data_IF_826004235090
#
_entry.id   IF_826004235090
#
_cell.length_a   1.000
_cell.length_b   1.000
_cell.length_c   1.000
_cell.angle_alpha   90.00
_cell.angle_beta   90.00
_cell.angle_gamma   90.00
#
_symmetry.space_group_name_H-M   'P 1'
#
loop_
_entity.id
_entity.type
_entity.pdbx_description
1 polymer ?
#
# COMPACT_ATOMS: atom_id res chain seq x y z
N UNK A 1 -9.25 -15.34 -20.00
CA UNK A 1 -10.39 -14.15 -19.38
C UNK A 1 -10.99 -13.44 -20.09
N UNK A 2 -11.88 -12.94 -19.95
CA UNK A 2 -12.73 -12.04 -20.74
C UNK A 2 -12.05 -10.73 -20.37
N UNK A 3 -11.02 -10.09 -21.20
CA UNK A 3 -10.69 -7.80 -20.74
C UNK A 3 -11.91 -7.79 -21.20
N UNK A 4 -13.29 -7.63 -20.38
CA UNK A 4 -14.44 -7.10 -20.03
C UNK A 4 -13.90 -5.60 -18.82
N UNK A 5 -13.21 -4.39 -19.23
CA UNK A 5 -13.51 -3.79 -18.61
C UNK A 5 -14.35 -3.13 -17.96
N UNK A 6 -14.73 -3.37 -16.69
CA UNK A 6 -16.12 -3.69 -15.72
C UNK A 6 -16.14 -1.94 -15.63
N UNK A 7 -15.22 -1.48 -15.42
CA UNK A 7 -15.81 0.48 -15.09
C UNK A 7 -15.81 1.48 -15.64
N UNK A 8 -15.80 1.08 -17.00
CA UNK A 8 -16.61 2.01 -17.65
C UNK A 8 -18.58 1.51 -18.36
N UNK A 9 -18.76 2.34 -18.55
CA UNK A 9 -20.22 1.81 -19.03
C UNK A 9 -20.12 1.84 -20.62
N UNK A 10 -21.05 1.30 -20.95
CA UNK A 10 -21.71 0.91 -22.83
C UNK A 10 -20.91 2.81 -23.40
N UNK A 11 -20.80 3.76 -23.24
CA UNK A 11 -20.46 5.19 -23.53
C UNK A 11 -19.30 5.52 -23.52
N UNK A 12 -18.41 4.80 -22.15
CA UNK A 12 -16.88 4.85 -22.31
C UNK A 12 -16.59 5.92 -20.40
N UNK A 13 -17.97 5.98 -20.35
CA UNK A 13 -17.95 6.90 -19.19
C UNK A 13 -17.41 5.80 -17.34
N UNK A 14 -17.04 6.74 -16.80
CA UNK A 14 -16.43 5.48 -15.66
C UNK A 14 -16.96 5.53 -14.92
N UNK A 15 -17.40 4.29 -14.36
CA UNK A 15 -18.47 3.50 -13.15
C UNK A 15 -17.72 2.62 -12.29
N UNK A 16 -18.28 3.20 -11.00
CA UNK A 16 -18.33 2.39 -9.86
C UNK A 16 -19.10 0.66 -9.75
N UNK A 17 -18.59 -0.45 -10.25
CA UNK A 17 -18.73 -1.97 -10.56
C UNK A 17 -20.30 -2.12 -9.47
N UNK A 18 -20.84 -2.78 -9.95
CA UNK A 18 -22.17 -3.52 -8.69
C UNK A 18 -21.88 -4.22 -8.40
N UNK A 19 -21.52 -4.60 -6.20
CA UNK A 19 -20.87 -5.81 -5.94
C UNK A 19 -22.13 -6.26 -5.33
N UNK A 20 -23.07 -6.04 -5.22
CA UNK A 20 -24.46 -6.66 -4.14
C UNK A 20 -24.55 -7.56 -4.03
N UNK A 21 -24.43 -8.54 -5.91
CA UNK A 21 -24.79 -10.09 -5.50
C UNK A 21 -23.60 -11.16 -5.08
N UNK A 22 -21.84 -10.19 -5.24
CA UNK A 22 -21.07 -11.40 -4.18
C UNK A 22 -21.69 -11.26 -2.92
N UNK A 23 -20.73 -12.50 -1.93
CA UNK A 23 -21.29 -13.07 -0.76
C UNK A 23 -19.95 -12.11 -0.06
N UNK A 24 -20.17 -11.75 1.04
CA UNK A 24 -19.20 -10.98 1.88
C UNK A 24 -18.13 -12.44 2.64
N UNK A 25 -16.79 -12.29 2.51
CA UNK A 25 -15.86 -13.25 2.45
C UNK A 25 -15.29 -12.82 3.55
N UNK A 26 -13.83 -13.65 4.83
CA UNK A 26 -12.55 -12.65 4.71
C UNK A 26 -11.72 -12.63 3.49
N UNK A 27 -10.51 -11.71 3.56
CA UNK A 27 -10.33 -11.18 2.04
C UNK A 27 -8.92 -10.61 2.94
N UNK A 28 -7.86 -10.77 2.55
CA UNK A 28 -6.27 -10.34 2.62
C UNK A 28 -5.84 -9.39 1.32
N UNK A 29 -4.87 -8.48 1.16
CA UNK A 29 -4.29 -8.26 0.44
C UNK A 29 -2.69 -7.93 0.87
N UNK A 30 -1.22 -8.03 0.46
CA UNK A 30 -0.54 -7.61 1.06
C UNK A 30 0.75 -6.72 -0.58
N UNK A 31 0.67 -5.42 -0.02
CA UNK A 31 1.50 -4.81 -0.93
C UNK A 31 2.86 -4.68 -0.35
N UNK A 32 3.69 -4.20 -1.19
CA UNK A 32 5.02 -3.34 -1.22
C UNK A 32 5.49 -2.45 -1.90
N UNK A 33 6.16 -1.46 -1.11
CA UNK A 33 7.13 -0.35 -1.62
C UNK A 33 8.29 -0.42 -1.20
N UNK A 34 9.07 0.45 -2.13
CA UNK A 34 10.62 0.55 -2.21
C UNK A 34 10.95 2.27 -1.84
N UNK A 35 11.65 2.60 -0.83
CA UNK A 35 11.90 3.91 -0.69
C UNK A 35 13.82 4.09 -0.61
N UNK A 36 14.46 3.99 -1.70
CA UNK A 36 15.66 4.33 -1.99
C UNK A 36 16.64 5.18 -1.38
N UNK A 37 17.21 5.53 -1.44
CA UNK A 37 17.90 6.76 -0.51
C UNK A 37 19.55 6.60 -0.36
N UNK A 38 20.44 7.72 0.06
CA UNK A 38 21.58 7.26 0.13
C UNK A 38 22.17 6.54 1.21
N UNK A 39 23.15 5.68 1.28
CA UNK A 39 23.58 4.95 2.47
C UNK A 39 23.83 5.99 3.80
N UNK A 40 23.99 6.82 3.58
CA UNK A 40 23.68 7.91 4.60
C UNK A 40 22.80 8.32 5.48
N UNK A 41 21.82 8.47 4.45
CA UNK A 41 20.33 8.62 4.75
C UNK A 41 19.94 7.24 5.56
N UNK A 42 19.98 5.99 5.44
CA UNK A 42 19.41 4.72 6.16
C UNK A 42 20.22 4.91 7.27
N UNK A 43 21.91 5.11 7.04
CA UNK A 43 22.19 4.83 8.58
C UNK A 43 21.50 6.25 9.54
N UNK A 44 21.69 7.14 9.40
CA UNK A 44 20.71 8.17 10.33
C UNK A 44 19.41 7.64 10.70
N UNK A 45 18.49 6.77 9.72
CA UNK A 45 17.42 6.55 10.14
C UNK A 45 17.75 5.00 10.70
N UNK A 46 18.69 3.89 11.06
CA UNK A 46 18.79 3.17 11.51
C UNK A 46 19.31 3.29 12.94
N UNK A 47 20.06 4.62 13.42
CA UNK A 47 20.66 5.57 14.44
C UNK A 47 19.18 5.75 15.63
N UNK A 48 18.22 6.26 14.69
CA UNK A 48 17.34 7.55 14.90
C UNK A 48 17.85 8.39 15.20
N UNK A 49 18.31 9.19 14.22
CA UNK A 49 19.38 10.35 14.64
C UNK A 49 18.68 11.18 13.53
N UNK A 50 17.55 11.28 13.07
CA UNK A 50 16.54 11.73 12.04
C UNK A 50 16.37 13.03 12.66
N UNK A 51 16.44 14.20 12.54
CA UNK A 51 15.76 15.73 13.04
C UNK A 51 14.31 15.63 13.17
N UNK A 52 13.62 14.76 12.57
CA UNK A 52 12.15 15.02 12.96
C UNK A 52 11.64 13.65 13.64
N UNK A 53 12.31 13.16 14.56
CA UNK A 53 11.90 12.18 14.97
C UNK A 53 11.63 10.31 14.61
N UNK A 54 10.85 9.63 14.98
CA UNK A 54 11.00 8.43 14.66
C UNK A 54 10.13 8.33 13.19
N UNK A 55 11.02 7.82 12.32
CA UNK A 55 10.63 8.13 10.62
C UNK A 55 9.73 6.77 10.63
N UNK A 56 10.18 5.63 11.33
CA UNK A 56 9.44 4.20 10.83
C UNK A 56 7.76 4.36 11.63
N UNK A 57 7.77 4.57 12.55
CA UNK A 57 6.75 5.02 13.89
C UNK A 57 6.06 6.27 13.56
N UNK A 58 6.30 7.29 12.58
CA UNK A 58 5.43 8.02 11.89
C UNK A 58 4.91 7.66 10.56
N UNK A 59 5.43 6.72 9.82
CA UNK A 59 5.19 6.44 8.36
C UNK A 59 4.19 4.82 8.69
N UNK A 60 4.34 3.96 9.98
CA UNK A 60 3.05 2.99 10.12
C UNK A 60 2.10 3.90 10.35
N UNK A 61 1.52 5.11 11.11
CA UNK A 61 0.56 5.94 11.63
C UNK A 61 -0.05 6.37 9.92
N UNK A 62 0.95 6.86 9.23
CA UNK A 62 0.80 7.20 7.94
C UNK A 62 0.08 6.01 6.59
N UNK A 63 0.45 4.41 7.11
CA UNK A 63 0.10 3.40 6.68
C UNK A 63 -1.28 3.08 6.57
N UNK A 64 -1.91 3.64 8.38
CA UNK A 64 -3.10 2.70 8.80
C UNK A 64 -4.26 4.05 8.65
N UNK A 65 -3.29 4.90 8.73
CA UNK A 65 -4.21 6.26 8.02
C UNK A 65 -4.63 5.95 6.92
N UNK A 66 -3.68 5.97 5.92
CA UNK A 66 -3.73 5.56 4.35
C UNK A 66 -4.66 4.77 3.51
N UNK A 67 -4.57 3.46 4.72
CA UNK A 67 -5.65 2.29 4.21
C UNK A 67 -6.90 2.82 4.55
N UNK A 68 -7.09 3.14 5.65
CA UNK A 68 -8.16 3.58 5.89
C UNK A 68 -9.16 5.19 4.82
N UNK A 69 -8.14 5.66 4.22
CA UNK A 69 -8.74 6.89 3.62
C UNK A 69 -9.08 6.50 1.98
N UNK A 70 -8.25 5.08 1.70
CA UNK A 70 -8.15 4.31 -0.09
C UNK A 70 -9.53 4.54 -0.59
N UNK A 71 -10.78 4.92 -0.18
CA UNK A 71 -11.95 5.27 -1.12
C UNK A 71 -12.24 6.65 -1.46
N UNK A 72 -11.49 7.15 -0.35
CA UNK A 72 -11.64 8.96 -0.41
C UNK A 72 -10.87 9.19 -1.24
N UNK A 73 -9.43 8.16 -1.89
CA UNK A 73 -8.45 9.06 -2.76
C UNK A 73 -8.75 8.47 -4.08
N UNK A 74 -9.22 7.37 -4.26
CA UNK A 74 -9.37 6.56 -5.13
C UNK A 74 -10.52 6.20 -5.80
N UNK A 75 -11.24 6.96 -6.97
CA UNK A 75 -12.36 7.16 -6.86
C UNK A 75 -13.33 6.40 -6.98
N UNK A 76 -12.75 5.04 -7.62
CA UNK A 76 -13.97 4.06 -8.07
C UNK A 76 -13.97 3.16 -7.12
N UNK A 77 -13.31 3.03 -6.09
CA UNK A 77 -13.05 2.02 -4.79
C UNK A 77 -14.23 2.12 -4.27
N UNK A 78 -14.60 1.10 -3.85
CA UNK A 78 -15.65 0.57 -2.70
C UNK A 78 -14.99 1.01 -1.59
N UNK A 79 -15.67 1.32 -0.37
CA UNK A 79 -15.20 1.42 0.93
C UNK A 79 -15.75 -0.38 1.26
N UNK A 80 -14.39 -0.55 1.69
CA UNK A 80 -13.97 -2.11 2.33
C UNK A 80 -14.53 -2.05 4.21
N UNK A 81 -15.09 -2.63 4.98
CA UNK A 81 -14.78 -3.36 6.08
C UNK A 81 -13.65 -3.83 6.42
N UNK A 82 -11.90 -2.45 6.46
CA UNK A 82 -10.89 -3.01 6.82
C UNK A 82 -11.07 -3.72 8.65
N UNK A 83 -10.16 -5.08 9.09
CA UNK A 83 -10.27 -5.45 9.97
C UNK A 83 -9.14 -5.34 10.53
N UNK A 84 -8.30 -5.40 9.82
CA UNK A 84 -6.55 -5.28 10.26
C UNK A 84 -5.84 -4.48 9.27
N UNK A 85 -4.91 -3.85 9.78
CA UNK A 85 -3.67 -3.32 8.64
C UNK A 85 -2.52 -3.66 9.59
N UNK A 86 -1.80 -3.89 9.05
CA UNK A 86 -0.20 -4.63 9.87
C UNK A 86 0.78 -3.83 8.75
N UNK A 87 1.72 -3.20 9.00
CA UNK A 87 3.20 -3.20 8.19
C UNK A 87 4.41 -2.99 8.78
N UNK A 88 5.20 -3.86 8.18
CA UNK A 88 6.43 -4.40 7.96
C UNK A 88 7.40 -3.20 7.57
N UNK A 89 8.80 -2.91 8.24
CA UNK A 89 9.71 -2.40 7.57
C UNK A 89 11.02 -2.81 7.64
N UNK A 90 11.87 -2.94 6.27
CA UNK A 90 13.18 -3.16 6.79
C UNK A 90 14.14 -2.90 5.80
N UNK A 91 15.10 -2.11 6.15
CA UNK A 91 16.62 -1.77 6.17
C UNK A 91 17.23 -2.29 5.48
N UNK A 92 17.12 -2.01 3.99
CA UNK A 92 17.87 -2.96 2.96
C UNK A 92 19.51 -2.13 2.32
N UNK A 93 20.78 -2.49 2.95
CA UNK A 93 21.56 -1.89 2.26
C UNK A 93 21.90 -2.72 1.04
N UNK A 94 21.38 -3.59 0.38
CA UNK A 94 21.48 -3.26 -1.19
C UNK A 94 21.12 -2.59 -2.21
N UNK A 95 20.01 -2.11 -1.63
CA UNK A 95 18.87 -1.12 -2.49
C UNK A 95 19.38 -0.10 -2.36
N UNK A 96 20.38 0.61 -0.73
CA UNK A 96 19.95 0.93 0.28
C UNK A 96 18.40 1.85 0.06
N UNK A 97 18.22 1.31 1.01
CA UNK A 97 16.70 1.85 1.45
C UNK A 97 15.99 1.41 2.49
N UNK A 98 14.62 1.55 2.52
CA UNK A 98 13.57 1.24 3.52
C UNK A 98 12.62 0.41 2.32
N UNK A 99 12.35 -1.02 2.81
CA UNK A 99 11.30 -1.79 2.14
C UNK A 99 9.89 -1.85 2.92
N UNK A 100 8.93 -0.91 2.35
CA UNK A 100 7.70 -1.32 3.07
C UNK A 100 6.83 -2.58 2.84
N UNK A 101 6.28 -3.44 3.65
CA UNK A 101 5.43 -4.31 3.47
C UNK A 101 4.19 -4.05 4.17
N UNK A 102 2.96 -3.38 3.47
CA UNK A 102 1.55 -3.53 4.01
C UNK A 102 0.66 -4.93 4.04
N UNK A 103 0.32 -5.19 4.72
CA UNK A 103 -0.95 -6.55 5.04
C UNK A 103 -2.39 -5.66 5.53
N UNK A 104 -3.23 -5.67 4.49
CA UNK A 104 -4.76 -5.41 5.09
C UNK A 104 -5.49 -6.62 5.24
N UNK A 105 -6.49 -6.64 6.31
CA UNK A 105 -7.46 -7.69 6.01
C UNK A 105 -8.67 -7.11 6.41
N UNK A 106 -9.89 -7.53 5.51
CA UNK A 106 -11.07 -7.44 5.50
C UNK A 106 -12.63 -8.09 5.49
N UNK A 107 -13.11 -7.94 5.88
CA UNK A 107 -14.56 -8.72 5.47
C UNK A 107 -15.38 -7.91 4.65
N UNK A 108 -15.79 -8.54 3.14
CA UNK A 108 -16.53 -7.64 1.91
C UNK A 108 -16.68 -8.82 0.60
N UNK A 109 -16.98 -7.78 -0.44
CA UNK A 109 -17.58 -8.23 -1.10
C UNK A 109 -16.39 -8.01 -2.35
N UNK A 110 -15.65 -7.30 -2.19
CA UNK A 110 -14.30 -6.82 -2.96
C UNK A 110 -12.86 -7.00 -2.00
N UNK A 111 -11.87 -6.93 -2.47
CA UNK A 111 -10.55 -7.61 -1.57
C UNK A 111 -10.34 -6.04 -1.22
N UNK A 112 -9.08 -5.98 -0.51
CA UNK A 112 -8.56 -4.70 0.03
C UNK A 112 -7.34 -4.47 -0.52
N UNK A 113 -7.14 -4.97 -1.88
CA UNK A 113 -5.94 -4.59 -2.90
C UNK A 113 -5.42 -3.44 -2.95
N UNK A 114 -6.37 -2.38 -2.72
CA UNK A 114 -6.05 -0.91 -3.16
C UNK A 114 -5.78 -0.12 -1.71
N UNK A 115 -6.63 -0.97 -0.79
CA UNK A 115 -6.04 -0.15 1.16
C UNK A 115 -4.57 -0.64 0.96
N UNK A 116 -4.23 -2.32 0.85
CA UNK A 116 -2.82 -2.37 0.74
C UNK A 116 -1.78 -1.53 0.28
N UNK A 117 -2.05 -1.19 -1.02
CA UNK A 117 -1.73 -0.51 -1.43
C UNK A 117 -1.21 1.43 -0.88
N UNK A 118 -2.37 1.57 -1.14
CA UNK A 118 -2.19 2.92 -0.26
C UNK A 118 -1.69 2.71 1.04
N UNK A 119 -1.79 1.58 1.45
CA UNK A 119 -0.98 1.90 3.01
C UNK A 119 0.76 1.76 2.57
N UNK A 120 0.95 1.04 1.72
CA UNK A 120 2.66 0.85 1.28
C UNK A 120 3.28 2.45 0.68
N UNK A 121 2.16 3.10 -0.30
CA UNK A 121 2.44 4.39 -1.20
C UNK A 121 2.63 5.60 0.39
N UNK A 122 1.66 5.65 0.95
CA UNK A 122 1.20 6.79 2.23
C UNK A 122 2.94 6.56 3.35
N UNK A 123 2.81 5.30 3.84
CA UNK A 123 4.44 5.25 4.02
C UNK A 123 5.68 5.33 3.31
N UNK A 124 5.41 5.33 2.19
CA UNK A 124 7.08 5.34 1.53
C UNK A 124 6.52 7.10 1.31
N UNK A 125 5.68 7.91 1.08
CA UNK A 125 5.32 9.21 1.08
C UNK A 125 5.95 9.61 1.92
N UNK A 126 5.46 9.36 3.44
CA UNK A 126 6.08 10.05 5.18
C UNK A 126 7.18 9.76 5.23
N UNK A 127 8.07 8.65 5.16
CA UNK A 127 9.80 8.30 4.91
C UNK A 127 10.11 9.36 3.96
N UNK A 128 9.73 9.58 2.69
CA UNK A 128 10.36 10.78 1.96
C UNK A 128 10.27 12.23 2.83
N UNK A 129 8.57 12.21 3.18
CA UNK A 129 8.59 13.52 3.85
C UNK A 129 10.03 14.10 5.07
N UNK A 130 9.60 12.92 6.19
CA UNK A 130 10.76 12.81 7.36
C UNK A 130 12.54 13.17 6.62
N UNK A 131 12.19 12.42 5.39
CA UNK A 131 14.28 12.71 5.52
C UNK A 131 14.73 13.33 4.04
N UNK A 132 13.49 14.32 3.14
CA UNK A 132 13.54 14.85 2.20
C UNK A 132 14.43 16.20 2.51
N UNK A 133 14.73 16.61 4.09
CA UNK A 133 16.05 17.54 4.29
C UNK A 133 17.35 16.87 4.59
N UNK A 134 17.19 15.70 4.45
CA UNK A 134 18.59 15.59 4.33
C UNK A 134 19.04 14.78 2.72
N UNK A 135 17.79 14.24 2.28
CA UNK A 135 18.61 13.67 0.70
C UNK A 135 16.96 13.94 0.05
N UNK A 136 17.15 14.86 -0.76
CA UNK A 136 16.54 15.22 -1.58
C UNK A 136 16.05 13.93 -3.08
N UNK A 137 17.08 13.46 -2.94
CA UNK A 137 17.39 12.63 -4.19
C UNK A 137 16.39 10.98 -4.05
N UNK A 138 15.92 10.46 -2.90
CA UNK A 138 15.37 9.58 -2.44
C UNK A 138 13.97 9.22 -3.85
N UNK A 139 14.25 8.10 -3.86
CA UNK A 139 13.00 7.46 -4.92
C UNK A 139 11.92 6.72 -4.45
N UNK A 140 10.94 6.77 -5.00
CA UNK A 140 9.75 5.99 -4.22
C UNK A 140 9.79 4.98 -5.83
N UNK A 141 10.04 3.87 -5.51
CA UNK A 141 10.12 1.98 -6.23
C UNK A 141 9.20 1.45 -6.02
N UNK A 142 8.76 0.73 -6.96
CA UNK A 142 7.89 -0.34 -6.56
C UNK A 142 6.27 -0.70 -5.70
N UNK A 143 5.01 0.44 -5.94
CA UNK A 143 4.10 0.29 -5.32
C UNK A 143 4.05 -0.53 -5.72
N UNK A 144 3.47 -2.20 -5.08
CA UNK A 144 2.93 -3.49 -5.91
C UNK A 144 2.34 -4.42 -5.16
N UNK A 145 0.91 -5.38 -5.80
CA UNK A 145 0.85 -6.37 -4.79
C UNK A 145 1.64 -7.24 -4.95
N UNK A 146 1.69 -7.96 -3.52
CA UNK A 146 2.75 -9.03 -3.33
C UNK A 146 1.38 -10.41 -3.12
N UNK A 147 0.52 -10.22 -2.78
CA UNK A 147 -0.45 -10.85 -2.45
C UNK A 147 -1.76 -11.17 -2.01
N UNK A 148 -2.55 -11.36 -2.72
CA UNK A 148 -4.00 -11.57 -2.05
C UNK A 148 -4.41 -12.75 -1.86
N UNK A 149 -5.42 -12.91 -1.21
CA UNK A 149 -6.20 -14.31 -0.79
C UNK A 149 -7.68 -13.70 -0.52
N UNK A 150 -8.90 -14.83 -0.90
CA UNK A 150 -10.26 -14.50 -0.63
C UNK A 150 -10.81 -14.48 -1.98
N UNK A 151 -12.18 -14.18 -1.91
CA UNK A 151 -13.44 -14.24 -2.68
C UNK A 151 -13.13 -15.38 -4.11
N UNK A 152 -13.87 -15.21 -5.26
CA UNK A 152 -13.64 -16.00 -6.30
C UNK A 152 -12.71 -15.95 -6.80
N UNK A 153 -11.36 -15.10 -6.90
CA UNK A 153 -10.08 -15.29 -7.23
C UNK A 153 -9.40 -16.34 -6.67
N UNK A 154 -9.60 -16.86 -5.49
CA UNK A 154 -8.81 -17.40 -4.69
C UNK A 154 -7.42 -16.68 -4.60
N UNK A 155 -6.53 -17.60 -3.87
CA UNK A 155 -5.01 -16.73 -3.51
C UNK A 155 -3.65 -16.39 -4.83
N UNK A 156 -3.46 -15.41 -4.60
CA UNK A 156 -2.59 -14.46 -5.69
C UNK A 156 -1.30 -14.46 -5.18
N UNK A 157 0.12 -14.67 -5.62
CA UNK A 157 1.01 -14.57 -5.08
C UNK A 157 1.62 -13.72 -6.25
N UNK A 158 2.43 -13.00 -5.67
CA UNK A 158 3.55 -12.52 -6.69
C UNK A 158 4.73 -13.60 -7.37
N UNK A 159 5.03 -13.37 -8.27
CA UNK A 159 6.54 -14.64 -8.61
C UNK A 159 7.90 -13.31 -8.72
N UNK A 160 8.35 -13.41 -8.26
CA UNK A 160 10.16 -12.82 -8.13
C UNK A 160 10.05 -12.51 -9.58
#
# INVERSE_FOLDING_TARGET
MSDTLTHFDPHGAARMVTISVKPETPRMAAARARVRMQPATLARIREGDVGKGDVLGVARLAAIAGSKQTPGIIPLCHPVRVTAVDVQFSLDEALPGVVVEARVEAVDRTGPDMEAMTAAATAALTIYDMCKAMDRGMTIEAVELTAKEGGKSGRWLRED
#
